data_IF_669996474292
#
_entry.id   IF_669996474292
#
_cell.length_a   1.000
_cell.length_b   1.000
_cell.length_c   1.000
_cell.angle_alpha   90.00
_cell.angle_beta   90.00
_cell.angle_gamma   90.00
#
_symmetry.space_group_name_H-M   'P 1'
#
loop_
_entity.id
_entity.type
_entity.pdbx_description
1 polymer ?
#
# COMPACT_ATOMS: atom_id res chain seq x y z
N UNK A 1 -10.95 -7.24 -3.76
CA UNK A 1 -12.26 -7.50 -3.24
C UNK A 1 -12.74 -5.94 -2.56
N UNK A 2 -13.95 -5.66 -2.50
CA UNK A 2 -13.92 -4.40 -2.06
C UNK A 2 -15.58 -4.91 -0.86
N UNK A 3 -15.57 -4.84 0.39
CA UNK A 3 -16.36 -4.74 1.69
C UNK A 3 -17.14 -3.42 1.05
N UNK A 4 -18.26 -3.86 1.55
CA UNK A 4 -19.70 -2.75 1.71
C UNK A 4 -19.30 -2.30 3.37
N UNK A 5 -18.41 -1.80 3.56
CA UNK A 5 -18.28 -1.08 4.95
C UNK A 5 -18.93 0.73 4.99
N UNK A 6 -19.72 0.81 5.79
CA UNK A 6 -19.95 2.34 5.79
C UNK A 6 -19.02 3.16 5.92
N UNK A 7 -18.79 4.68 5.19
CA UNK A 7 -17.77 5.25 6.03
C UNK A 7 -18.44 6.96 6.66
N UNK A 8 -18.01 7.53 7.40
CA UNK A 8 -18.52 9.02 7.99
C UNK A 8 -17.64 9.85 7.34
N UNK A 9 -18.70 10.71 6.50
CA UNK A 9 -18.32 11.94 5.98
C UNK A 9 -17.40 12.96 6.85
N UNK A 10 -15.87 12.99 7.33
CA UNK A 10 -15.80 14.35 7.66
C UNK A 10 -15.46 15.47 7.27
N UNK A 11 -15.27 15.79 5.89
CA UNK A 11 -15.10 16.87 4.88
C UNK A 11 -15.37 16.82 3.86
N UNK A 12 -16.47 17.66 2.64
CA UNK A 12 -16.21 18.21 1.74
C UNK A 12 -15.72 19.71 1.01
N UNK A 13 -15.09 19.01 -0.34
CA UNK A 13 -14.26 20.11 -0.98
C UNK A 13 -14.84 19.94 -2.61
N UNK A 14 -15.63 20.45 -3.04
CA UNK A 14 -16.00 20.65 -4.24
C UNK A 14 -16.68 19.18 -4.70
N UNK A 15 -16.00 18.34 -5.30
CA UNK A 15 -16.57 17.53 -5.98
C UNK A 15 -15.46 15.93 -4.91
N UNK A 16 -14.66 16.04 -4.39
CA UNK A 16 -14.09 15.07 -3.01
C UNK A 16 -14.95 15.23 -1.91
N UNK A 17 -15.23 13.79 -1.21
CA UNK A 17 -15.10 14.26 -0.11
C UNK A 17 -14.18 12.83 0.82
N UNK A 18 -13.71 13.51 2.04
CA UNK A 18 -12.66 12.60 3.02
C UNK A 18 -13.96 11.86 3.77
N UNK A 19 -13.65 10.88 3.83
CA UNK A 19 -14.63 9.55 4.84
C UNK A 19 -13.46 9.30 5.69
N UNK A 20 -14.24 8.79 6.86
CA UNK A 20 -13.28 7.98 8.05
C UNK A 20 -13.87 6.75 8.17
N UNK A 21 -13.10 5.83 7.97
CA UNK A 21 -13.67 4.61 8.06
C UNK A 21 -12.80 3.78 9.96
N UNK A 22 -13.29 3.53 10.72
CA UNK A 22 -13.00 3.50 11.70
C UNK A 22 -11.04 3.82 12.23
N UNK A 23 -11.27 5.38 11.99
CA UNK A 23 -9.96 6.17 11.89
C UNK A 23 -9.24 6.36 11.07
N UNK A 24 -9.58 5.54 9.67
CA UNK A 24 -8.68 5.42 8.54
C UNK A 24 -9.38 6.33 7.83
N UNK A 25 -8.16 7.20 6.90
CA UNK A 25 -9.42 8.54 6.11
C UNK A 25 -8.87 8.37 4.88
N UNK A 26 -9.93 8.38 3.85
CA UNK A 26 -10.08 7.83 2.51
C UNK A 26 -10.51 9.30 1.57
N UNK A 27 -10.12 9.76 0.61
CA UNK A 27 -10.80 10.57 -0.48
C UNK A 27 -11.69 9.94 -1.45
N UNK A 28 -12.54 10.38 -1.40
CA UNK A 28 -13.59 10.12 -2.63
C UNK A 28 -14.37 10.48 -3.24
N UNK A 29 -14.56 10.52 -4.89
CA UNK A 29 -15.29 11.44 -5.94
C UNK A 29 -17.06 11.77 -5.24
N UNK A 30 -17.29 12.43 -5.21
CA UNK A 30 -18.60 12.62 -4.80
C UNK A 30 -19.84 13.34 -6.54
N UNK A 31 -20.06 11.89 -6.55
CA UNK A 31 -20.82 11.58 -7.97
C UNK A 31 -22.85 11.92 -7.53
N UNK A 32 -22.73 11.69 -6.57
CA UNK A 32 -24.20 11.71 -5.74
C UNK A 32 -24.41 12.99 -5.18
N UNK A 33 -26.00 13.70 -5.05
CA UNK A 33 -26.48 14.32 -4.73
C UNK A 33 -26.19 15.01 -3.02
N UNK A 34 -26.39 16.10 -2.69
CA UNK A 34 -26.88 16.42 -1.11
C UNK A 34 -26.02 15.96 0.17
N UNK A 35 -24.63 15.50 -0.50
CA UNK A 35 -24.05 14.70 0.69
C UNK A 35 -23.17 15.89 1.63
N UNK A 36 -23.14 15.38 2.40
CA UNK A 36 -22.64 16.45 3.75
C UNK A 36 -21.66 15.62 4.72
N UNK A 37 -20.83 16.89 5.21
CA UNK A 37 -20.48 16.27 6.79
C UNK A 37 -21.01 15.34 7.71
N UNK A 38 -20.76 14.45 8.19
CA UNK A 38 -21.77 13.68 9.06
C UNK A 38 -22.29 12.30 8.72
N UNK A 39 -22.92 12.54 6.74
CA UNK A 39 -23.76 11.73 6.72
C UNK A 39 -22.66 10.47 6.38
N UNK A 40 -23.36 9.25 6.41
CA UNK A 40 -22.88 8.28 6.13
C UNK A 40 -22.73 7.73 4.62
N UNK A 41 -21.91 6.52 3.73
CA UNK A 41 -21.68 6.68 2.74
C UNK A 41 -20.93 5.22 2.30
N UNK A 42 -21.42 4.58 1.51
CA UNK A 42 -21.01 3.79 0.48
C UNK A 42 -19.83 4.23 -0.72
N UNK A 43 -18.70 4.12 -0.28
CA UNK A 43 -17.87 4.06 -1.53
C UNK A 43 -17.29 3.07 -2.47
N UNK A 44 -17.15 2.94 -3.74
CA UNK A 44 -16.57 1.99 -4.02
C UNK A 44 -15.83 2.34 -5.33
N UNK A 45 -14.54 1.64 -5.43
CA UNK A 45 -13.26 2.54 -6.58
C UNK A 45 -13.17 4.06 -6.11
N UNK A 46 -13.16 4.00 -5.06
CA UNK A 46 -12.87 5.63 -4.55
C UNK A 46 -14.09 6.54 -5.54
N UNK A 47 -15.64 6.54 -5.29
CA UNK A 47 -16.32 7.06 -5.82
C UNK A 47 -17.51 6.85 -4.72
N UNK A 48 -18.19 8.04 -4.25
CA UNK A 48 -19.62 7.26 -3.36
C UNK A 48 -20.89 7.38 -4.40
N UNK A 49 -21.15 6.20 -3.78
CA UNK A 49 -22.00 5.93 -4.76
C UNK A 49 -23.49 5.51 -3.87
N UNK A 50 -23.82 5.64 -3.12
CA UNK A 50 -24.99 5.65 -2.04
C UNK A 50 -24.64 6.30 -0.73
N UNK A 51 -25.71 7.90 -0.34
CA UNK A 51 -25.85 7.50 1.09
C UNK A 51 -26.74 6.81 2.11
N UNK A 52 -26.00 6.78 3.19
CA UNK A 52 -27.12 5.97 3.93
C UNK A 52 -27.89 6.55 5.14
N UNK A 53 -29.05 5.99 5.83
CA UNK A 53 -29.16 6.41 7.26
C UNK A 53 -28.66 6.04 8.46
N UNK A 54 -28.47 7.25 9.31
CA UNK A 54 -27.53 6.73 10.26
C UNK A 54 -27.75 5.44 10.95
N UNK A 55 -28.95 5.42 11.14
CA UNK A 55 -29.16 3.69 11.73
C UNK A 55 -28.67 2.92 11.16
N UNK A 56 -29.16 2.38 10.19
CA UNK A 56 -28.54 1.32 9.04
C UNK A 56 -27.30 1.27 8.89
N UNK A 57 -26.42 2.14 8.64
CA UNK A 57 -24.93 2.31 9.04
C UNK A 57 -24.13 2.15 10.10
N UNK A 58 -24.70 2.64 10.85
CA UNK A 58 -24.01 2.24 12.52
C UNK A 58 -24.39 0.65 12.88
N UNK A 59 -25.55 0.03 12.35
CA UNK A 59 -25.73 -1.40 12.49
C UNK A 59 -24.77 -2.05 12.09
N UNK A 60 -24.41 -2.02 10.76
CA UNK A 60 -23.53 -2.96 9.92
C UNK A 60 -22.16 -2.23 10.17
N UNK A 61 -21.88 -1.11 10.76
CA UNK A 61 -20.35 -0.75 11.41
C UNK A 61 -20.33 -1.76 12.78
N UNK A 62 -21.45 -1.72 13.32
CA UNK A 62 -21.03 -2.47 14.73
C UNK A 62 -20.75 -4.55 14.41
N UNK A 63 -21.62 -4.78 12.65
CA UNK A 63 -21.51 -6.14 12.58
C UNK A 63 -19.79 -6.47 12.00
N UNK A 64 -19.14 -5.12 11.14
CA UNK A 64 -17.72 -4.93 10.94
C UNK A 64 -16.78 -4.82 11.95
N UNK A 65 -17.13 -4.32 13.13
CA UNK A 65 -15.94 -4.03 14.29
C UNK A 65 -15.37 -4.62 14.59
N UNK A 66 -15.57 -6.23 14.96
CA UNK A 66 -14.63 -7.23 15.72
C UNK A 66 -14.00 -7.36 14.63
N UNK A 67 -14.53 -7.89 13.05
CA UNK A 67 -13.82 -8.40 12.01
C UNK A 67 -12.90 -7.10 11.72
N UNK A 68 -13.02 -5.97 11.44
CA UNK A 68 -12.18 -5.19 10.95
C UNK A 68 -10.79 -5.05 12.00
N UNK A 69 -11.28 -5.03 13.32
CA UNK A 69 -9.99 -4.77 14.28
C UNK A 69 -9.38 -6.06 14.53
N UNK A 70 -10.15 -7.30 14.32
CA UNK A 70 -8.87 -8.51 14.41
C UNK A 70 -8.13 -8.41 12.98
N UNK A 71 -8.75 -8.30 11.56
CA UNK A 71 -8.17 -8.19 10.48
C UNK A 71 -6.90 -7.29 9.99
N UNK A 72 -7.03 -6.53 10.86
CA UNK A 72 -6.07 -4.93 11.25
C UNK A 72 -4.72 -5.35 12.31
N UNK A 73 -5.44 -6.02 13.20
CA UNK A 73 -4.04 -6.94 14.08
C UNK A 73 -3.22 -8.02 13.25
N UNK A 74 -3.91 -8.68 12.42
CA UNK A 74 -3.77 -10.15 11.67
C UNK A 74 -2.52 -9.64 10.31
N UNK A 75 -2.79 -8.22 10.06
CA UNK A 75 -1.96 -7.48 9.09
C UNK A 75 -1.26 -6.76 9.72
N UNK A 76 -1.04 -6.24 10.57
CA UNK A 76 -0.38 -5.68 11.50
C UNK A 76 0.96 -6.46 11.78
N UNK A 77 0.56 -7.85 12.62
CA UNK A 77 1.55 -9.01 12.90
C UNK A 77 2.24 -9.32 11.31
N UNK A 78 1.27 -9.76 10.08
CA UNK A 78 2.20 -10.21 9.36
C UNK A 78 2.87 -9.39 8.95
N UNK A 79 2.65 -7.42 9.08
CA UNK A 79 3.87 -7.00 8.36
C UNK A 79 5.02 -6.91 9.33
N UNK A 80 5.08 -6.85 10.42
CA UNK A 80 6.00 -7.17 11.59
C UNK A 80 6.80 -8.18 12.04
N UNK A 81 6.15 -9.64 11.41
CA UNK A 81 6.58 -10.81 11.83
C UNK A 81 7.26 -10.94 10.66
N UNK A 82 7.65 -10.05 9.46
CA UNK A 82 8.35 -10.18 7.98
C UNK A 82 9.65 -8.69 8.60
N UNK A 83 9.95 -8.25 9.60
CA UNK A 83 10.92 -7.45 9.36
C UNK A 83 12.26 -7.94 9.26
N UNK A 84 12.65 -9.32 8.86
CA UNK A 84 14.00 -9.84 9.12
C UNK A 84 14.25 -11.03 8.70
N UNK A 85 13.79 -11.94 7.92
CA UNK A 85 14.23 -12.52 7.25
C UNK A 85 15.69 -12.56 6.16
N UNK A 86 16.33 -11.35 6.61
CA UNK A 86 17.37 -10.92 6.41
C UNK A 86 18.35 -11.44 7.35
N UNK A 87 18.38 -12.66 8.32
CA UNK A 87 19.82 -12.73 8.87
C UNK A 87 20.77 -12.40 7.99
N UNK A 88 21.85 -11.44 8.14
CA UNK A 88 23.16 -11.24 7.81
C UNK A 88 24.01 -12.54 6.72
N UNK A 89 23.72 -13.77 7.42
CA UNK A 89 24.07 -14.54 6.50
C UNK A 89 23.55 -14.78 4.95
N UNK A 90 22.77 -14.11 4.66
CA UNK A 90 22.12 -14.40 3.59
C UNK A 90 22.29 -12.85 2.26
N UNK A 91 23.79 -12.34 2.69
CA UNK A 91 24.23 -11.62 1.70
C UNK A 91 24.60 -12.41 0.33
N UNK A 92 24.31 -12.93 -0.87
CA UNK A 92 24.95 -13.41 -1.80
C UNK A 92 26.25 -12.51 -1.87
N UNK A 93 27.39 -13.41 -1.62
CA UNK A 93 29.04 -12.83 -1.67
C UNK A 93 29.05 -12.48 -3.00
N UNK A 94 29.43 -11.00 -2.70
CA UNK A 94 29.87 -10.27 -3.74
C UNK A 94 30.99 -11.37 -4.96
N UNK A 95 30.00 -11.47 -5.85
CA UNK A 95 30.93 -11.96 -7.04
C UNK A 95 32.21 -10.84 -7.80
N UNK A 96 32.77 -10.77 -6.91
CA UNK A 96 33.64 -9.48 -7.69
C UNK A 96 34.69 -9.87 -9.21
N UNK A 97 33.87 -9.97 -9.80
CA UNK A 97 33.76 -10.06 -11.33
C UNK A 97 32.99 -8.75 -11.73
N UNK A 98 33.17 -7.49 -11.45
CA UNK A 98 33.21 -6.12 -12.45
C UNK A 98 34.38 -6.21 -13.32
N UNK A 99 34.25 -6.53 -14.44
CA UNK A 99 34.98 -6.31 -15.72
C UNK A 99 35.30 -5.09 -15.84
N UNK A 100 36.07 -4.11 -15.66
CA UNK A 100 36.66 -2.68 -15.79
C UNK A 100 36.52 -2.36 -17.33
N UNK A 101 36.26 -2.57 -18.34
CA UNK A 101 35.97 -2.08 -19.51
C UNK A 101 34.29 -2.24 -20.03
N UNK A 102 33.32 -1.98 -19.10
CA UNK A 102 32.39 -0.98 -19.81
C UNK A 102 31.93 0.06 -19.75
N UNK A 103 31.96 0.79 -20.59
CA UNK A 103 31.65 2.62 -20.46
C UNK A 103 30.00 2.40 -20.00
N UNK A 104 30.21 3.96 -18.93
CA UNK A 104 29.61 4.51 -18.87
C UNK A 104 27.83 4.60 -18.20
N UNK A 105 27.75 2.95 -17.90
CA UNK A 105 26.11 2.57 -17.94
C UNK A 105 26.03 1.25 -16.81
N UNK A 106 27.09 1.22 -16.14
CA UNK A 106 26.89 0.48 -14.97
C UNK A 106 25.50 0.62 -14.41
N UNK A 107 24.84 -0.71 -14.33
CA UNK A 107 23.52 -1.32 -13.63
C UNK A 107 24.18 -0.97 -12.45
N UNK A 108 23.06 -0.39 -11.66
CA UNK A 108 23.53 -0.27 -10.14
C UNK A 108 23.04 -1.28 -9.25
N UNK A 109 23.74 -2.01 -8.23
CA UNK A 109 23.76 -2.85 -7.28
C UNK A 109 21.81 -3.38 -7.01
N UNK A 110 21.76 -4.43 -7.12
CA UNK A 110 20.08 -4.80 -6.42
C UNK A 110 19.72 -3.74 -4.88
N UNK A 111 20.63 -4.33 -4.18
CA UNK A 111 20.82 -3.69 -3.39
C UNK A 111 20.52 -2.27 -2.93
N UNK A 112 21.20 -1.42 -4.09
CA UNK A 112 21.48 -0.28 -4.33
C UNK A 112 20.19 0.31 -4.81
N UNK A 113 19.67 -0.30 -5.60
CA UNK A 113 18.22 0.37 -6.32
C UNK A 113 17.07 0.20 -5.07
N UNK A 114 17.27 -0.93 -4.30
CA UNK A 114 16.08 -0.80 -3.25
C UNK A 114 16.22 -0.31 -2.39
N UNK A 115 17.49 -0.05 -1.75
CA UNK A 115 17.68 0.95 -0.80
C UNK A 115 17.09 2.67 -1.10
N UNK A 116 17.59 2.83 -2.14
CA UNK A 116 17.15 4.21 -2.79
C UNK A 116 14.92 4.49 -2.91
N UNK A 117 14.74 2.97 -2.89
CA UNK A 117 13.33 3.27 -3.37
C UNK A 117 12.51 3.26 -2.29
N UNK A 118 13.33 2.32 -1.35
CA UNK A 118 12.37 2.43 -0.12
C UNK A 118 12.47 4.05 0.49
N UNK A 119 13.37 4.86 0.33
CA UNK A 119 13.64 6.28 0.80
C UNK A 119 12.78 7.14 -0.25
N UNK A 120 11.69 6.52 -1.48
CA UNK A 120 11.24 7.36 -2.48
C UNK A 120 11.96 8.34 -3.41
N UNK A 121 12.91 8.13 -3.64
CA UNK A 121 13.93 7.88 -4.84
C UNK A 121 13.16 7.26 -5.96
N UNK A 122 13.47 8.31 -6.98
CA UNK A 122 12.88 7.84 -8.40
C UNK A 122 13.21 6.60 -9.06
N UNK A 123 13.44 5.66 -9.82
CA UNK A 123 13.35 4.93 -10.16
C UNK A 123 13.88 5.02 -11.91
N UNK A 124 15.11 4.75 -12.42
CA UNK A 124 15.25 5.39 -13.77
C UNK A 124 15.05 3.80 -14.46
N UNK A 125 14.32 3.87 -16.10
CA UNK A 125 13.67 3.00 -17.38
C UNK A 125 15.19 1.38 -16.72
N UNK A 126 16.00 1.79 -16.67
CA UNK A 126 17.02 0.59 -16.85
C UNK A 126 16.73 0.12 -15.59
N UNK A 127 16.73 0.29 -14.27
CA UNK A 127 16.73 -0.41 -13.36
C UNK A 127 15.46 -0.91 -13.27
N UNK A 128 14.39 -0.34 -13.53
CA UNK A 128 13.09 -0.92 -13.70
C UNK A 128 13.22 -2.37 -14.18
N UNK A 129 13.64 -2.27 -16.17
CA UNK A 129 13.98 -3.33 -16.54
C UNK A 129 15.03 -4.92 -15.92
N UNK A 130 15.67 -4.53 -15.34
CA UNK A 130 16.91 -4.97 -13.92
C UNK A 130 15.91 -5.70 -13.24
N UNK A 131 14.97 -4.70 -12.33
CA UNK A 131 14.08 -5.59 -11.38
C UNK A 131 12.85 -6.69 -12.00
N UNK A 132 12.18 -6.32 -13.50
CA UNK A 132 11.47 -7.26 -13.83
C UNK A 132 12.27 -8.10 -14.67
N UNK A 133 13.50 -8.50 -14.35
CA UNK A 133 14.30 -9.46 -15.33
C UNK A 133 15.09 -10.47 -14.17
N UNK A 134 15.05 -10.36 -12.78
CA UNK A 134 15.18 -11.23 -12.16
C UNK A 134 14.75 -12.52 -11.73
N UNK A 135 15.54 -13.29 -11.66
CA UNK A 135 15.30 -14.80 -11.88
C UNK A 135 16.09 -15.24 -10.48
N UNK A 136 16.48 -14.82 -9.55
CA UNK A 136 17.31 -15.27 -8.11
C UNK A 136 16.77 -15.15 -7.19
N UNK A 137 16.06 -16.60 -6.52
CA UNK A 137 15.17 -16.38 -5.75
C UNK A 137 15.21 -15.50 -4.47
N UNK A 138 16.22 -15.20 -4.11
CA UNK A 138 16.25 -13.97 -2.66
C UNK A 138 16.22 -13.06 -3.10
N UNK A 139 16.62 -12.68 -3.86
CA UNK A 139 16.09 -11.11 -4.85
C UNK A 139 14.89 -10.84 -4.77
N UNK A 140 13.90 -12.34 -5.78
CA UNK A 140 12.77 -12.37 -5.95
C UNK A 140 11.79 -11.57 -4.62
N UNK A 141 12.25 -13.05 -3.49
CA UNK A 141 11.12 -12.46 -2.16
C UNK A 141 11.49 -11.01 -1.50
N UNK A 142 13.09 -10.77 -1.68
CA UNK A 142 13.26 -9.65 -0.83
C UNK A 142 12.24 -8.20 -1.74
N UNK A 143 12.53 -8.60 -3.08
CA UNK A 143 11.31 -7.32 -3.83
C UNK A 143 9.89 -7.98 -3.90
N UNK A 144 9.57 -8.76 -3.14
CA UNK A 144 7.75 -9.10 -3.02
C UNK A 144 7.62 -8.42 -1.51
N UNK A 145 8.82 -8.78 -0.86
CA UNK A 145 8.64 -7.73 0.53
C UNK A 145 8.41 -6.78 0.74
N UNK A 146 9.95 -5.88 -0.17
CA UNK A 146 9.50 -4.42 -0.14
C UNK A 146 8.60 -3.70 -1.19
N UNK A 147 8.46 -4.24 -1.74
CA UNK A 147 6.90 -3.88 -3.09
C UNK A 147 5.77 -4.17 -1.94
N UNK A 148 5.40 -5.14 -1.21
CA UNK A 148 4.35 -5.02 -0.11
C UNK A 148 4.02 -3.68 1.07
N UNK A 149 5.35 -3.72 1.51
CA UNK A 149 6.00 -2.97 2.97
C UNK A 149 5.43 -1.47 2.10
N UNK A 150 6.34 -1.33 1.28
CA UNK A 150 6.03 0.13 0.38
C UNK A 150 3.81 0.18 0.01
N UNK A 151 3.95 -0.52 -0.33
CA UNK A 151 1.82 -0.56 0.07
C UNK A 151 1.54 -0.26 1.11
N UNK A 152 1.72 -1.01 2.35
CA UNK A 152 1.41 -0.42 3.49
C UNK A 152 2.03 0.74 3.89
N UNK A 153 2.78 1.75 3.67
CA UNK A 153 3.26 3.01 4.37
C UNK A 153 2.25 4.33 3.61
N UNK A 154 1.68 3.86 2.61
CA UNK A 154 0.70 4.72 1.99
C UNK A 154 -0.82 4.73 2.53
#
# INVERSE_FOLDING_TARGET
>A
MCYAIPGKIIDVIGKSALIDYFGEKKEAYVDVEGVNPGDYVFAQGGVIVERLDEDIALSILSGWNEAFFKLKEIDKRLAEEYPGSFSETFIPQRDTKVDKNAGQDACPDFLEIIKRTENGLSITKSELLYLLTIKEEGQLKLLYHIANRIRHKV
#
